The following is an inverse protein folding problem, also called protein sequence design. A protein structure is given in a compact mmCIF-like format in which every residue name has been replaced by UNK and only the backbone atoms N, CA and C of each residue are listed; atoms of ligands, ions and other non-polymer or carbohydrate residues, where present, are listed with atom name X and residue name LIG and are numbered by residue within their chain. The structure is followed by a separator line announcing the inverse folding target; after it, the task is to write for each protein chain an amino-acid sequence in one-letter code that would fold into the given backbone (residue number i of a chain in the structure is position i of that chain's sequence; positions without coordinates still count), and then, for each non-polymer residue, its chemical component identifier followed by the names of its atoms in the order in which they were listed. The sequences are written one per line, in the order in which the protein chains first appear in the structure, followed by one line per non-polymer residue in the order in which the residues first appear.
data_IF_119248065963
#
_entry.id   IF_119248065963
#
_cell.length_a   1.000
_cell.length_b   1.000
_cell.length_c   1.000
_cell.angle_alpha   90.00
_cell.angle_beta   90.00
_cell.angle_gamma   90.00
#
_symmetry.space_group_name_H-M   'P 1'
#
loop_
_entity.id
_entity.type
_entity.pdbx_description
1 polymer ?
#
# COMPACT_ATOMS: atom_id res chain seq x y z
N UNK A 1 -18.59 11.43 -3.69
CA UNK A 1 -17.55 10.43 -3.70
C UNK A 1 -18.18 9.41 -2.95
N UNK A 2 -18.63 9.10 -1.44
CA UNK A 2 -19.04 8.30 -0.96
C UNK A 2 -20.72 7.73 -1.60
N UNK A 3 -21.21 8.58 -1.60
CA UNK A 3 -22.47 8.43 -2.17
C UNK A 3 -22.54 8.00 -3.85
N UNK A 4 -21.63 8.00 -4.59
CA UNK A 4 -21.47 7.43 -5.84
C UNK A 4 -21.08 5.55 -5.35
N UNK A 5 -19.71 5.71 -4.59
CA UNK A 5 -19.55 4.25 -4.46
C UNK A 5 -20.96 3.35 -4.57
N UNK A 6 -21.30 3.91 -2.75
CA UNK A 6 -22.86 2.98 -2.79
C UNK A 6 -24.25 2.99 -3.95
N UNK A 7 -23.80 4.02 -4.59
CA UNK A 7 -24.94 3.86 -5.53
C UNK A 7 -24.17 2.42 -6.42
N UNK A 8 -23.01 2.51 -6.69
CA UNK A 8 -22.36 1.33 -7.57
C UNK A 8 -21.87 -0.07 -6.63
N UNK A 9 -22.47 -0.42 -5.34
CA UNK A 9 -22.14 -1.22 -4.37
C UNK A 9 -20.60 -1.54 -4.82
N UNK A 10 -20.21 -0.52 -4.36
CA UNK A 10 -18.91 -0.50 -4.02
C UNK A 10 -17.97 0.03 -2.90
N UNK A 11 -17.58 -0.85 -1.82
CA UNK A 11 -17.42 -1.34 -0.74
C UNK A 11 -15.71 -0.10 -0.52
N UNK A 12 -15.95 0.94 -0.20
CA UNK A 12 -14.58 1.81 0.36
C UNK A 12 -14.24 1.06 1.39
N UNK A 13 -12.52 1.15 1.06
CA UNK A 13 -11.78 0.33 2.36
C UNK A 13 -10.64 1.45 2.58
N UNK A 14 -10.42 1.90 3.58
CA UNK A 14 -9.78 3.15 3.97
C UNK A 14 -8.68 2.64 5.07
N UNK A 15 -7.56 2.86 4.59
CA UNK A 15 -6.19 2.56 5.67
C UNK A 15 -6.02 3.37 6.71
N UNK A 16 -5.33 3.32 7.99
CA UNK A 16 -4.56 4.11 9.35
C UNK A 16 -4.11 5.64 8.45
N UNK A 17 -4.14 6.84 8.82
CA UNK A 17 -3.73 7.83 8.71
C UNK A 17 -1.71 7.45 9.06
N UNK A 18 -1.53 8.09 7.75
CA UNK A 18 -0.24 8.08 7.65
C UNK A 18 0.88 6.95 7.98
N UNK A 19 -0.14 5.66 7.19
CA UNK A 19 0.27 4.16 7.41
C UNK A 19 0.35 4.04 5.56
N UNK A 20 1.48 4.87 4.67
CA UNK A 20 1.53 4.22 3.14
C UNK A 20 2.12 3.09 3.54
N UNK A 21 2.51 2.23 4.19
CA UNK A 21 2.96 0.87 3.88
C UNK A 21 1.31 0.11 3.96
N UNK A 22 0.19 0.04 4.39
CA UNK A 22 -0.77 -0.35 4.07
C UNK A 22 -1.51 -0.51 2.81
N UNK A 23 -0.32 0.40 1.78
CA UNK A 23 -0.95 0.92 0.28
C UNK A 23 0.02 0.34 -0.45
N UNK A 24 1.47 -0.64 -0.08
CA UNK A 24 2.53 -0.59 -0.40
C UNK A 24 2.60 -0.96 -1.55
N UNK A 25 1.42 -1.90 -2.33
CA UNK A 25 1.02 -2.22 -3.64
C UNK A 25 1.09 -1.01 -4.68
N UNK A 26 -0.31 0.12 -4.59
CA UNK A 26 -0.20 1.33 -5.24
C UNK A 26 1.29 2.38 -5.21
N UNK A 27 2.21 2.06 -3.81
CA UNK A 27 3.19 2.84 -3.50
C UNK A 27 4.17 2.35 -4.65
N UNK A 28 4.54 1.11 -5.06
CA UNK A 28 5.12 0.61 -6.18
C UNK A 28 5.06 1.16 -7.29
N UNK A 29 3.55 0.58 -7.75
CA UNK A 29 3.16 0.94 -9.02
C UNK A 29 3.63 2.68 -9.17
N UNK A 30 3.35 3.22 -8.35
CA UNK A 30 3.56 4.86 -8.61
C UNK A 30 5.36 5.50 -8.89
N UNK A 31 5.85 4.16 -8.03
CA UNK A 31 7.57 4.61 -8.48
C UNK A 31 7.29 3.72 -9.66
N UNK A 32 7.00 3.14 -10.16
CA UNK A 32 6.93 2.78 -11.72
C UNK A 32 6.95 3.57 -12.74
N UNK A 33 5.48 4.28 -12.38
CA UNK A 33 5.33 5.89 -13.71
C UNK A 33 5.96 6.90 -13.16
N UNK A 34 6.89 6.80 -12.31
CA UNK A 34 7.14 8.06 -12.15
C UNK A 34 8.93 7.78 -12.70
N UNK A 35 9.26 6.41 -12.84
CA UNK A 35 10.56 6.44 -13.19
C UNK A 35 10.33 6.35 -14.99
N UNK A 36 9.07 5.61 -15.76
CA UNK A 36 8.59 5.56 -16.76
C UNK A 36 8.50 7.33 -17.32
N UNK A 37 8.21 8.07 -16.71
CA UNK A 37 8.01 9.53 -16.76
C UNK A 37 9.43 9.93 -17.10
N UNK A 38 10.59 9.87 -16.00
CA UNK A 38 11.34 10.44 -16.02
C UNK A 38 12.44 10.24 -17.46
N UNK A 39 12.26 8.76 -17.49
CA UNK A 39 13.43 8.40 -18.83
C UNK A 39 12.77 8.74 -20.24
N UNK A 40 11.46 8.73 -20.12
CA UNK A 40 10.48 9.14 -21.19
C UNK A 40 10.31 10.33 -21.71
N UNK A 41 11.60 11.15 -21.36
CA UNK A 41 11.33 12.72 -21.82
C UNK A 41 11.30 13.20 -23.65
N UNK A 42 10.32 13.83 -23.40
CA UNK A 42 10.12 14.44 -25.09
C UNK A 42 9.02 13.47 -26.02
N UNK A 43 8.71 12.34 -25.03
CA UNK A 43 7.51 11.74 -25.84
C UNK A 43 5.89 12.27 -25.43
N UNK A 44 5.18 12.36 -26.59
CA UNK A 44 3.79 12.17 -26.34
C UNK A 44 3.31 11.60 -25.02
N UNK A 45 2.66 12.37 -24.03
CA UNK A 45 2.04 11.86 -23.39
C UNK A 45 1.34 10.47 -22.93
N UNK A 46 0.58 10.08 -24.20
CA UNK A 46 -0.67 9.10 -24.10
C UNK A 46 0.17 7.87 -24.87
N UNK A 47 1.26 8.22 -25.44
CA UNK A 47 2.21 6.92 -25.69
C UNK A 47 3.16 6.48 -24.73
N UNK A 48 3.23 7.58 -23.67
CA UNK A 48 3.97 7.27 -22.55
C UNK A 48 3.03 6.27 -21.30
N UNK A 49 1.74 6.93 -21.36
CA UNK A 49 0.56 5.97 -20.51
C UNK A 49 0.49 4.59 -20.85
N UNK A 50 0.83 4.04 -22.61
CA UNK A 50 0.56 3.32 -23.07
C UNK A 50 1.88 2.30 -22.61
N UNK A 51 2.76 2.77 -22.71
CA UNK A 51 3.66 2.08 -22.42
C UNK A 51 3.84 1.78 -21.13
N UNK A 52 3.21 2.72 -20.65
CA UNK A 52 3.36 2.78 -18.60
C UNK A 52 2.63 1.25 -18.60
N UNK A 53 0.80 1.38 -19.10
CA UNK A 53 0.15 0.13 -18.86
C UNK A 53 0.29 -0.92 -19.14
N UNK A 54 1.82 -1.55 -20.36
CA UNK A 54 2.18 -2.43 -20.99
C UNK A 54 3.29 -2.97 -20.35
N UNK A 55 4.19 -2.14 -19.55
CA UNK A 55 5.14 -2.33 -18.94
C UNK A 55 4.78 -3.01 -17.24
N UNK A 56 3.65 -2.28 -16.70
CA UNK A 56 2.81 -2.75 -15.86
C UNK A 56 2.45 -4.01 -15.71
N UNK A 57 1.16 -4.16 -16.70
CA UNK A 57 0.46 -4.94 -16.68
C UNK A 57 0.88 -6.27 -17.41
N UNK A 58 1.83 -5.95 -18.74
CA UNK A 58 2.53 -7.18 -19.51
C UNK A 58 3.84 -8.16 -19.08
N UNK A 59 4.93 -7.30 -18.29
CA UNK A 59 5.85 -7.48 -17.68
C UNK A 59 6.35 -8.58 -16.73
N UNK A 60 7.16 -9.21 -16.95
CA UNK A 60 7.15 -10.67 -15.66
C UNK A 60 7.47 -9.90 -14.69
N UNK A 61 6.65 -10.42 -13.60
CA UNK A 61 6.89 -9.59 -11.77
C UNK A 61 7.81 -11.45 -11.37
N UNK A 62 9.21 -10.95 -10.86
CA UNK A 62 9.72 -12.15 -10.14
C UNK A 62 9.33 -12.38 -8.93
N UNK A 63 8.75 -11.59 -8.11
CA UNK A 63 7.36 -11.85 -6.74
C UNK A 63 6.61 -12.69 -7.30
N UNK A 64 5.77 -12.39 -8.27
CA UNK A 64 4.50 -12.78 -8.85
C UNK A 64 4.82 -14.06 -9.85
N UNK A 65 5.79 -14.36 -10.24
CA UNK A 65 6.54 -15.68 -11.00
C UNK A 65 5.76 -15.31 -12.38
N UNK A 66 4.85 -14.38 -12.84
CA UNK A 66 4.18 -14.13 -13.84
C UNK A 66 4.12 -12.85 -13.87
N UNK A 67 3.23 -12.48 -15.17
CA UNK A 67 3.09 -11.21 -15.16
C UNK A 67 1.07 -10.71 -14.62
N UNK A 68 1.35 -9.71 -14.15
CA UNK A 68 -0.20 -9.34 -13.69
C UNK A 68 -1.17 -9.78 -14.66
N UNK A 69 -1.46 -9.85 -15.69
CA UNK A 69 -2.18 -10.27 -17.16
C UNK A 69 -2.44 -11.74 -17.40
N UNK A 70 -1.22 -12.38 -16.92
CA UNK A 70 -1.32 -13.79 -17.35
C UNK A 70 -2.10 -14.24 -15.88
N UNK A 71 -2.33 -13.93 -14.83
CA UNK A 71 -3.32 -13.61 -13.49
C UNK A 71 -4.46 -14.13 -14.05
N UNK A 72 -4.86 -12.66 -14.48
CA UNK A 72 -6.21 -12.62 -15.34
C UNK A 72 -6.79 -13.26 -16.28
N UNK A 73 -5.83 -13.87 -17.36
CA UNK A 73 -5.83 -15.28 -17.98
C UNK A 73 -5.81 -16.14 -17.94
N UNK A 74 -5.46 -16.49 -16.15
CA UNK A 74 -5.20 -17.98 -16.07
C UNK A 74 -4.43 -18.85 -16.88
N UNK A 75 -3.55 -17.72 -17.89
CA UNK A 75 -2.47 -18.42 -18.70
C UNK A 75 -1.28 -17.56 -18.86
N UNK A 76 -0.27 -18.67 -18.73
CA UNK A 76 1.46 -18.05 -18.60
C UNK A 76 2.35 -17.89 -19.96
N UNK A 77 2.58 -16.67 -20.09
CA UNK A 77 3.13 -16.25 -21.66
C UNK A 77 4.38 -16.70 -21.35
N UNK A 78 5.04 -16.72 -20.24
CA UNK A 78 6.29 -16.79 -20.16
C UNK A 78 7.09 -18.43 -19.46
N UNK A 79 5.90 -19.60 -19.41
CA UNK A 79 6.08 -20.68 -19.12
C UNK A 79 5.46 -21.69 -20.38
N UNK A 80 6.08 -22.03 -21.63
CA UNK A 80 5.52 -22.77 -22.50
C UNK A 80 4.99 -24.17 -21.83
N UNK A 81 5.61 -24.70 -20.97
CA UNK A 81 5.77 -26.31 -20.78
C UNK A 81 4.71 -26.23 -19.35
N UNK A 82 4.62 -25.31 -18.95
CA UNK A 82 3.10 -25.36 -18.20
C UNK A 82 2.54 -24.01 -17.95
N UNK A 83 1.60 -23.83 -18.75
CA UNK A 83 0.80 -22.97 -19.26
C UNK A 83 -0.74 -22.27 -18.39
N UNK A 84 -1.15 -23.30 -17.14
CA UNK A 84 -1.61 -22.62 -16.08
C UNK A 84 -0.36 -21.51 -15.58
N UNK A 85 -1.09 -20.41 -15.07
CA UNK A 85 -0.62 -19.75 -13.56
C UNK A 85 -0.66 -20.17 -12.59
N UNK A 86 0.86 -20.86 -12.13
CA UNK A 86 1.16 -20.84 -10.29
C UNK A 86 2.13 -19.50 -9.73
N UNK A 87 0.76 -18.89 -9.02
CA UNK A 87 1.69 -17.59 -8.54
C UNK A 87 1.57 -17.66 -7.01
N UNK A 88 2.97 -17.18 -6.67
CA UNK A 88 3.46 -17.42 -5.06
C UNK A 88 2.82 -16.31 -4.63
N UNK A 89 1.47 -16.38 -3.08
CA UNK A 89 1.65 -15.45 -2.60
C UNK A 89 2.43 -15.65 -1.55
N UNK A 90 3.52 -15.15 -1.26
CA UNK A 90 4.50 -15.03 -0.62
C UNK A 90 3.90 -14.14 0.56
N UNK A 91 3.40 -15.63 1.75
CA UNK A 91 2.67 -15.27 2.85
C UNK A 91 3.52 -14.34 3.61
N UNK A 92 4.08 -13.48 3.84
CA UNK A 92 5.06 -12.74 5.08
C UNK A 92 3.94 -13.32 5.85
N UNK A 93 4.85 -14.52 7.16
CA UNK A 93 5.13 -14.68 8.13
C UNK A 93 6.07 -13.88 8.80
N UNK A 94 4.93 -13.15 9.71
CA UNK A 94 6.08 -11.90 10.26
C UNK A 94 6.94 -12.00 10.95
N UNK A 95 7.77 -12.72 10.70
CA UNK A 95 9.05 -13.13 11.78
C UNK A 95 9.95 -12.03 11.59
N UNK A 96 9.47 -11.67 12.67
CA UNK A 96 10.22 -10.03 13.57
C UNK A 96 10.26 -10.83 15.05
N UNK A 97 11.19 -11.41 15.69
CA UNK A 97 11.11 -12.10 16.89
C UNK A 97 11.18 -11.40 18.53
N UNK A 98 10.51 -10.09 17.96
CA UNK A 98 10.62 -8.95 18.93
C UNK A 98 9.65 -8.00 18.71
N UNK A 99 8.42 -8.05 18.50
CA UNK A 99 7.06 -7.25 18.49
C UNK A 99 6.42 -7.93 20.21
N UNK A 100 6.14 -6.71 20.82
CA UNK A 100 5.50 -6.28 21.75
C UNK A 100 4.18 -6.69 21.20
N UNK A 101 2.82 -7.56 21.97
CA UNK A 101 1.68 -8.28 21.44
C UNK A 101 0.93 -7.07 22.74
N UNK A 102 0.10 -6.27 21.63
CA UNK A 102 -0.75 -5.23 21.85
C UNK A 102 -1.69 -6.07 22.70
N UNK A 103 -2.29 -5.68 24.02
CA UNK A 103 -3.50 -6.44 24.06
C UNK A 103 -4.38 -4.83 24.69
N UNK A 104 -5.26 -5.09 24.95
CA UNK A 104 -6.62 -3.98 25.39
C UNK A 104 -6.30 -3.75 26.63
N UNK A 105 -6.28 -2.63 26.78
CA UNK A 105 -6.07 -1.58 28.15
C UNK A 105 -3.94 -1.22 28.15
N UNK A 106 -3.34 -1.97 26.84
CA UNK A 106 -1.99 -1.71 27.21
C UNK A 106 -2.28 0.09 26.94
N UNK A 107 -1.06 0.80 27.91
CA UNK A 107 -1.20 2.03 27.65
C UNK A 107 0.22 2.66 26.29
N UNK A 108 -0.12 2.87 25.55
CA UNK A 108 0.75 3.04 24.08
C UNK A 108 0.99 4.83 23.85
N UNK A 109 1.89 5.08 23.41
CA UNK A 109 2.05 6.50 22.86
C UNK A 109 1.93 6.64 21.23
N UNK A 110 1.57 7.16 20.83
CA UNK A 110 0.60 7.80 19.41
C UNK A 110 2.03 8.92 19.26
N UNK A 111 2.50 8.66 17.89
CA UNK A 111 3.01 9.30 17.12
C UNK A 111 2.81 10.56 16.92
N UNK A 112 3.04 11.49 16.93
CA UNK A 112 2.40 13.02 16.46
C UNK A 112 3.01 13.38 15.20
N UNK A 113 2.23 13.76 14.00
CA UNK A 113 2.37 13.75 13.20
C UNK A 113 2.35 15.62 12.71
N UNK A 114 3.07 15.54 12.31
CA UNK A 114 2.76 17.41 11.88
C UNK A 114 3.53 18.68 12.96
N UNK A 115 4.00 17.67 13.54
CA UNK A 115 4.98 18.40 14.51
C UNK A 115 5.90 19.44 14.34
N UNK A 116 6.35 20.30 15.12
CA UNK A 116 7.00 21.94 14.95
C UNK A 116 8.17 21.02 15.62
N UNK A 117 9.83 21.90 14.89
CA UNK A 117 10.48 21.16 15.52
C UNK A 117 10.90 20.89 16.61
N UNK A 118 10.86 21.47 18.16
CA UNK A 118 10.23 21.68 19.61
C UNK A 118 8.97 21.15 20.23
N UNK A 119 8.30 20.36 19.17
CA UNK A 119 7.12 19.87 19.96
C UNK A 119 7.72 18.39 20.37
N UNK A 120 7.55 17.84 21.62
CA UNK A 120 7.05 16.93 21.74
C UNK A 120 6.95 15.80 20.51
N UNK A 121 7.54 14.58 20.39
CA UNK A 121 7.13 13.29 18.97
C UNK A 121 6.12 12.40 19.20
N UNK A 122 5.47 12.55 20.77
CA UNK A 122 4.63 11.90 20.90
C UNK A 122 3.75 11.71 21.73
N UNK A 123 2.61 11.87 21.94
CA UNK A 123 1.21 12.25 22.62
C UNK A 123 0.74 10.97 23.67
N UNK A 124 0.32 11.23 25.00
CA UNK A 124 -0.55 10.94 25.51
C UNK A 124 0.54 8.93 26.19
N UNK A 125 0.07 8.74 27.43
CA UNK A 125 -0.66 7.14 27.27
C UNK A 125 -1.95 7.25 26.90
N UNK A 126 -2.68 6.46 26.14
CA UNK A 126 -4.20 6.37 25.38
C UNK A 126 -4.10 4.85 26.21
N UNK A 127 -5.38 4.67 26.77
CA UNK A 127 -6.02 3.40 27.03
C UNK A 127 -6.78 2.67 25.52
N UNK A 128 -6.12 1.73 25.43
CA UNK A 128 -6.57 1.28 24.29
C UNK A 128 -7.86 1.01 24.28
N UNK A 129 -9.55 1.71 24.22
CA UNK A 129 -10.83 1.28 24.76
C UNK A 129 -11.75 2.93 24.29
N UNK A 130 -12.22 3.19 23.49
CA UNK A 130 -13.18 4.23 23.04
C UNK A 130 -12.63 5.37 23.88
N UNK A 131 -13.38 6.61 22.53
CA UNK A 131 -13.88 7.89 23.14
C UNK A 131 -12.46 9.01 23.48
N UNK A 132 -12.58 10.27 22.24
CA UNK A 132 -11.35 11.32 21.95
C UNK A 132 -11.84 12.28 23.08
N UNK A 133 -10.97 12.34 24.28
CA UNK A 133 -11.43 13.08 25.44
C UNK A 133 -9.97 13.51 25.00
N UNK A 134 -9.48 15.16 24.74
CA UNK A 134 -8.27 15.69 24.66
C UNK A 134 -8.36 16.22 25.72
N UNK A 135 -7.40 15.97 27.14
CA UNK A 135 -6.78 17.03 27.91
C UNK A 135 -5.83 17.60 27.43
N UNK A 136 -5.49 18.86 27.43
CA UNK A 136 -4.23 19.45 27.59
C UNK A 136 -3.81 19.69 29.10
N UNK A 137 -2.59 19.06 28.90
CA UNK A 137 -2.06 19.62 30.41
C UNK A 137 -1.04 20.80 30.26
N UNK A 138 -1.47 21.89 30.55
CA UNK A 138 -0.75 22.86 30.74
C UNK A 138 0.20 23.08 31.57
N UNK A 139 1.42 22.51 32.10
CA UNK A 139 2.12 23.40 33.37
C UNK A 139 3.71 23.52 31.95
#
# INVERSE_FOLDING_TARGET
MKEYLNKQNIKQLLIPIYSPGSNGISERINKTISFMLSINKKKDIYEIVKEIENTINLNYNSSLKCSPYSIIQEYSIYNPLRRRVEYDCIQHNNIYPNRFKLALGDMVYVKKYLSTKLDKMYVGSKNGGGGVNIKYDNR
#
